data_IF_903997566160
#
_entry.id   IF_903997566160
#
_cell.length_a   1.000
_cell.length_b   1.000
_cell.length_c   1.000
_cell.angle_alpha   90.00
_cell.angle_beta   90.00
_cell.angle_gamma   90.00
#
_symmetry.space_group_name_H-M   'P 1'
#
loop_
_entity.id
_entity.type
_entity.pdbx_description
1 polymer ?
#
# COMPACT_ATOMS: atom_id res chain seq x y z
N UNK A 1 -24.70 80.50 -34.81
CA UNK A 1 -24.85 78.63 -35.14
C UNK A 1 -26.14 78.10 -34.17
N UNK A 2 -24.79 78.35 -32.79
CA UNK A 2 -25.44 77.07 -31.75
C UNK A 2 -26.80 77.61 -31.26
N UNK A 3 -27.25 79.28 -31.25
CA UNK A 3 -28.61 79.63 -30.57
C UNK A 3 -29.45 79.17 -32.20
N UNK A 4 -29.09 79.23 -33.02
CA UNK A 4 -30.39 78.62 -34.13
C UNK A 4 -30.53 77.63 -33.96
N UNK A 5 -29.64 76.13 -33.64
CA UNK A 5 -29.65 74.71 -33.55
C UNK A 5 -30.57 74.85 -32.32
N UNK A 6 -30.14 75.61 -31.27
CA UNK A 6 -30.99 75.25 -29.77
C UNK A 6 -32.63 75.89 -30.03
N UNK A 7 -32.83 77.13 -31.19
CA UNK A 7 -34.28 77.20 -31.20
C UNK A 7 -34.59 76.21 -32.38
N UNK A 8 -33.95 76.01 -33.13
CA UNK A 8 -34.87 74.72 -34.17
C UNK A 8 -35.09 73.59 -33.22
N UNK A 9 -34.24 73.00 -32.00
CA UNK A 9 -34.56 71.98 -31.12
C UNK A 9 -35.25 72.11 -30.43
N UNK A 10 -35.93 73.24 -29.81
CA UNK A 10 -37.03 73.98 -28.96
C UNK A 10 -38.35 73.80 -29.51
N UNK A 11 -38.28 74.26 -30.78
CA UNK A 11 -39.09 74.56 -31.84
C UNK A 11 -40.13 72.82 -32.53
N UNK A 12 -38.82 72.05 -32.15
CA UNK A 12 -39.04 70.50 -32.76
C UNK A 12 -39.38 69.84 -31.50
N UNK A 13 -39.37 70.31 -30.28
CA UNK A 13 -40.18 69.47 -28.88
C UNK A 13 -41.11 70.43 -28.81
N UNK A 14 -41.32 71.54 -29.25
CA UNK A 14 -42.96 71.80 -29.04
C UNK A 14 -43.50 71.80 -29.77
N UNK A 15 -43.48 71.55 -31.40
CA UNK A 15 -44.11 71.26 -32.53
C UNK A 15 -44.34 69.54 -32.47
N UNK A 16 -43.27 68.21 -31.74
CA UNK A 16 -44.06 67.43 -31.49
C UNK A 16 -45.20 67.73 -30.32
N UNK A 17 -46.17 67.70 -31.23
CA UNK A 17 -47.75 67.10 -30.61
C UNK A 17 -47.27 65.52 -30.48
N UNK A 18 -47.08 65.96 -29.40
CA UNK A 18 -47.41 63.81 -28.62
C UNK A 18 -49.14 64.13 -28.63
N UNK A 19 -49.50 63.59 -29.70
CA UNK A 19 -50.85 63.31 -30.09
C UNK A 19 -51.25 62.48 -28.67
N UNK A 20 -52.45 63.63 -27.97
CA UNK A 20 -53.08 62.76 -27.29
C UNK A 20 -53.91 62.31 -27.83
N UNK A 21 -53.56 61.13 -28.25
CA UNK A 21 -54.55 60.31 -28.88
C UNK A 21 -55.12 59.44 -28.08
N UNK A 22 -56.00 59.91 -28.08
CA UNK A 22 -57.34 59.29 -27.52
C UNK A 22 -57.20 58.52 -25.82
N UNK A 23 -57.32 59.24 -24.87
CA UNK A 23 -57.89 58.93 -23.24
C UNK A 23 -58.98 57.25 -23.39
N UNK A 24 -57.99 56.15 -24.15
CA UNK A 24 -58.30 55.16 -23.81
C UNK A 24 -57.71 54.40 -22.49
N UNK A 25 -58.76 54.50 -21.51
CA UNK A 25 -58.68 53.96 -20.28
C UNK A 25 -58.51 52.54 -19.95
N UNK A 26 -57.49 52.15 -21.11
CA UNK A 26 -56.44 50.87 -20.52
C UNK A 26 -55.95 50.93 -19.75
N UNK A 27 -56.07 50.74 -18.32
CA UNK A 27 -55.57 50.38 -16.95
C UNK A 27 -54.32 49.87 -17.64
N UNK A 28 -53.10 49.83 -17.36
CA UNK A 28 -51.95 49.53 -17.52
C UNK A 28 -51.65 48.18 -17.15
N UNK A 29 -51.10 47.59 -17.51
CA UNK A 29 -50.84 45.57 -17.87
C UNK A 29 -49.55 45.62 -16.48
N UNK A 30 -50.34 45.11 -15.13
CA UNK A 30 -49.30 45.21 -14.31
C UNK A 30 -48.21 44.14 -14.43
N UNK A 31 -48.14 42.86 -14.47
CA UNK A 31 -47.77 42.15 -15.68
C UNK A 31 -46.72 42.11 -16.44
N UNK A 32 -47.24 43.04 -17.04
CA UNK A 32 -46.12 43.57 -18.60
C UNK A 32 -45.28 44.53 -17.68
N UNK A 33 -45.56 45.58 -16.91
CA UNK A 33 -45.00 46.25 -16.13
C UNK A 33 -43.48 45.52 -15.19
N UNK A 34 -44.57 44.95 -14.06
CA UNK A 34 -43.21 43.73 -14.03
C UNK A 34 -42.49 42.97 -14.08
N UNK A 35 -42.60 42.64 -15.39
CA UNK A 35 -41.49 41.96 -16.28
C UNK A 35 -40.02 42.75 -16.79
N UNK A 36 -41.06 44.20 -17.36
CA UNK A 36 -39.98 45.15 -18.05
C UNK A 36 -39.41 46.15 -16.78
N UNK A 37 -39.96 45.94 -15.31
CA UNK A 37 -39.23 46.80 -14.34
C UNK A 37 -38.01 45.91 -14.05
N UNK A 38 -38.14 44.56 -13.76
CA UNK A 38 -37.33 43.41 -13.59
C UNK A 38 -36.41 43.52 -14.35
N UNK A 39 -36.46 43.33 -15.81
CA UNK A 39 -35.42 43.58 -16.75
C UNK A 39 -34.41 44.42 -17.01
N UNK A 40 -35.18 45.60 -16.38
CA UNK A 40 -34.45 46.94 -16.23
C UNK A 40 -33.60 47.41 -14.97
N UNK A 41 -33.77 46.12 -13.86
CA UNK A 41 -33.11 46.42 -13.07
C UNK A 41 -31.98 45.23 -12.61
N UNK A 42 -32.30 44.50 -14.05
CA UNK A 42 -31.23 43.30 -13.70
C UNK A 42 -29.85 43.74 -15.35
N UNK A 43 -30.44 44.91 -16.34
CA UNK A 43 -29.68 45.48 -16.97
C UNK A 43 -28.75 46.46 -16.00
N UNK A 44 -29.33 46.94 -14.89
CA UNK A 44 -28.76 48.07 -14.30
C UNK A 44 -29.37 49.69 -15.64
N UNK A 45 -30.44 49.32 -15.71
CA UNK A 45 -30.68 50.64 -16.61
C UNK A 45 -31.59 51.11 -15.65
N UNK A 46 -32.35 50.92 -14.59
CA UNK A 46 -33.03 51.46 -13.47
C UNK A 46 -32.59 50.36 -12.20
N UNK A 47 -32.06 52.46 -11.25
CA UNK A 47 -31.59 51.62 -10.04
C UNK A 47 -32.87 50.64 -9.06
N UNK A 48 -32.49 50.32 -7.87
CA UNK A 48 -33.94 49.46 -7.23
C UNK A 48 -33.95 49.90 -5.93
N UNK A 49 -34.09 51.45 -6.18
CA UNK A 49 -34.49 52.70 -5.61
C UNK A 49 -36.10 52.89 -5.41
N UNK A 50 -36.62 52.79 -4.45
CA UNK A 50 -38.82 53.04 -4.51
C UNK A 50 -38.77 54.14 -5.25
N UNK A 51 -38.20 55.33 -4.97
CA UNK A 51 -38.59 56.57 -5.31
C UNK A 51 -38.12 56.69 -7.45
N UNK A 52 -37.02 56.05 -7.46
CA UNK A 52 -36.67 55.73 -8.91
C UNK A 52 -38.05 54.94 -9.60
N UNK A 53 -37.96 53.83 -9.23
CA UNK A 53 -39.19 52.81 -9.34
C UNK A 53 -40.30 53.55 -9.77
N UNK A 54 -40.43 54.10 -8.55
CA UNK A 54 -42.02 55.13 -8.45
C UNK A 54 -42.14 55.86 -9.70
N UNK A 55 -40.62 56.65 -9.84
CA UNK A 55 -41.11 57.79 -10.93
C UNK A 55 -41.11 57.24 -12.13
N UNK A 56 -40.53 56.11 -12.70
CA UNK A 56 -40.83 55.09 -13.81
C UNK A 56 -42.31 54.65 -13.69
N UNK A 57 -43.01 53.81 -13.12
CA UNK A 57 -44.20 53.70 -12.57
C UNK A 57 -44.95 54.64 -12.89
N UNK A 58 -45.16 55.74 -12.58
CA UNK A 58 -45.59 57.12 -12.75
C UNK A 58 -45.58 57.74 -14.25
N UNK A 59 -44.70 57.12 -14.80
CA UNK A 59 -44.19 57.70 -16.44
C UNK A 59 -44.67 56.35 -17.63
N UNK A 60 -45.06 55.35 -16.84
CA UNK A 60 -45.85 54.04 -17.46
C UNK A 60 -47.14 54.45 -17.61
N UNK A 61 -47.71 55.54 -16.85
CA UNK A 61 -49.16 55.77 -16.29
C UNK A 61 -49.97 55.45 -15.34
N UNK A 62 -49.56 54.52 -14.30
CA UNK A 62 -50.00 54.21 -12.85
C UNK A 62 -50.37 55.31 -12.18
N UNK A 63 -51.49 55.37 -11.53
CA UNK A 63 -51.74 56.54 -10.70
C UNK A 63 -50.71 56.07 -9.20
N UNK A 64 -50.84 57.26 -8.59
CA UNK A 64 -49.67 57.95 -8.00
C UNK A 64 -50.04 56.41 -6.77
N UNK A 65 -50.78 56.01 -6.21
CA UNK A 65 -51.32 55.23 -4.98
C UNK A 65 -50.48 53.81 -5.63
N UNK A 66 -51.35 53.19 -6.58
CA UNK A 66 -50.19 52.24 -7.30
C UNK A 66 -49.30 52.10 -7.40
N UNK A 67 -48.66 53.15 -7.91
CA UNK A 67 -46.84 53.23 -8.27
C UNK A 67 -46.24 53.49 -7.46
N UNK A 68 -46.82 53.66 -5.90
CA UNK A 68 -46.18 53.73 -4.54
C UNK A 68 -45.99 52.19 -3.92
N UNK A 69 -47.21 51.57 -4.30
CA UNK A 69 -47.57 50.15 -3.68
C UNK A 69 -46.74 49.03 -4.80
N UNK A 70 -47.00 49.40 -6.13
CA UNK A 70 -45.72 48.66 -7.30
C UNK A 70 -44.55 48.96 -7.14
N UNK A 71 -43.51 49.77 -6.44
CA UNK A 71 -42.51 50.25 -6.32
C UNK A 71 -42.22 49.41 -5.33
N UNK A 72 -42.62 49.47 -4.19
CA UNK A 72 -42.35 48.83 -2.93
C UNK A 72 -42.38 47.26 -3.25
N UNK A 73 -43.23 46.68 -4.15
CA UNK A 73 -43.31 45.14 -4.20
C UNK A 73 -42.55 44.87 -5.33
N UNK A 74 -41.86 46.01 -6.22
CA UNK A 74 -40.61 45.32 -7.09
C UNK A 74 -39.36 45.67 -6.39
N UNK A 75 -38.92 46.87 -5.41
CA UNK A 75 -37.84 46.80 -5.17
C UNK A 75 -37.60 45.03 -3.85
N UNK A 76 -39.05 45.06 -3.09
CA UNK A 76 -38.90 43.68 -2.34
C UNK A 76 -38.77 42.27 -2.60
N UNK A 77 -39.30 42.07 -3.88
CA UNK A 77 -38.98 40.78 -5.03
C UNK A 77 -37.67 41.26 -5.80
N UNK A 78 -36.87 41.80 -6.01
CA UNK A 78 -35.82 42.27 -6.51
C UNK A 78 -34.71 41.83 -5.18
N UNK A 79 -35.03 42.15 -4.03
CA UNK A 79 -34.03 41.65 -2.97
C UNK A 79 -34.11 40.40 -2.64
N UNK A 80 -35.12 39.99 -2.38
CA UNK A 80 -35.31 38.51 -2.13
C UNK A 80 -34.93 37.93 -2.75
N UNK A 81 -35.32 37.85 -4.11
CA UNK A 81 -34.30 36.89 -5.28
C UNK A 81 -33.10 36.61 -4.91
N UNK A 82 -32.14 37.75 -4.52
CA UNK A 82 -31.35 37.90 -4.98
C UNK A 82 -30.45 36.76 -3.22
N UNK A 83 -30.79 36.80 -2.50
CA UNK A 83 -30.92 36.33 -1.16
C UNK A 83 -30.99 34.97 -1.12
N UNK A 84 -32.41 34.37 -2.34
CA UNK A 84 -32.29 32.57 -2.43
C UNK A 84 -31.25 31.97 -3.22
N UNK A 85 -30.75 33.06 -4.50
CA UNK A 85 -29.80 32.70 -5.35
C UNK A 85 -28.17 32.29 -4.78
N UNK A 86 -27.95 33.46 -4.00
CA UNK A 86 -27.13 33.40 -3.00
C UNK A 86 -26.68 32.07 -2.05
N UNK A 87 -27.62 31.59 -1.41
CA UNK A 87 -27.76 30.31 -0.65
C UNK A 87 -27.80 29.03 -1.42
N UNK A 88 -28.53 29.22 -2.13
CA UNK A 88 -28.59 27.78 -3.17
C UNK A 88 -26.93 27.02 -4.31
N UNK A 89 -26.58 28.72 -4.39
CA UNK A 89 -24.89 28.52 -4.62
C UNK A 89 -23.87 28.28 -3.38
N UNK A 90 -23.99 28.82 -2.34
CA UNK A 90 -23.29 27.91 -1.41
C UNK A 90 -23.69 26.94 -1.05
N UNK A 91 -24.86 26.37 -1.07
CA UNK A 91 -25.65 24.65 -0.71
C UNK A 91 -24.66 23.45 -1.88
N UNK A 92 -24.74 24.57 -3.17
CA UNK A 92 -24.29 23.42 -4.01
C UNK A 92 -22.84 22.82 -3.92
N UNK A 93 -22.10 24.20 -3.59
CA UNK A 93 -20.96 24.57 -3.61
C UNK A 93 -20.19 23.26 -2.11
N UNK A 94 -21.28 23.85 -1.23
CA UNK A 94 -20.72 22.70 0.06
C UNK A 94 -20.88 21.19 -0.18
N UNK A 95 -22.24 21.03 -0.89
CA UNK A 95 -22.80 19.18 -1.72
C UNK A 95 -21.23 18.61 -2.36
N UNK A 96 -20.61 20.00 -3.28
CA UNK A 96 -19.46 19.48 -4.22
C UNK A 96 -18.53 18.75 -3.33
N UNK A 97 -17.90 20.05 -2.12
CA UNK A 97 -16.96 19.43 -1.20
C UNK A 97 -17.21 18.32 -0.84
N UNK A 98 -18.62 17.87 -0.15
CA UNK A 98 -18.77 16.79 0.66
C UNK A 98 -19.17 15.44 -0.38
N UNK A 99 -19.25 15.75 -1.66
CA UNK A 99 -18.95 14.20 -2.31
C UNK A 99 -17.32 14.39 -2.90
N UNK A 100 -16.87 15.14 -3.37
CA UNK A 100 -15.09 14.98 -3.05
C UNK A 100 -14.48 14.39 -2.00
N UNK A 101 -13.89 14.74 -0.85
CA UNK A 101 -14.15 13.85 0.02
C UNK A 101 -14.91 13.05 0.95
N UNK A 102 -15.88 12.69 0.05
CA UNK A 102 -16.42 10.95 0.14
C UNK A 102 -15.82 10.11 -0.70
N UNK A 103 -15.58 10.65 -2.22
CA UNK A 103 -14.66 9.65 -2.85
C UNK A 103 -13.30 9.92 -2.66
N UNK A 104 -12.84 10.91 -2.05
CA UNK A 104 -11.47 10.77 -1.28
C UNK A 104 -11.17 9.81 -0.26
N UNK A 105 -12.41 9.79 0.73
CA UNK A 105 -12.24 8.52 1.53
C UNK A 105 -12.39 7.23 0.58
N UNK A 106 -12.91 6.83 -0.33
CA UNK A 106 -13.77 6.23 -0.59
C UNK A 106 -12.37 5.34 -0.97
N UNK A 107 -11.45 6.19 -2.30
CA UNK A 107 -10.47 5.56 -2.64
C UNK A 107 -9.25 5.12 -1.41
N UNK A 108 -8.56 5.60 -0.30
CA UNK A 108 -8.31 5.38 0.44
C UNK A 108 -8.98 4.46 1.06
N UNK A 109 -9.76 4.25 1.44
CA UNK A 109 -10.15 3.27 1.67
C UNK A 109 -10.52 1.58 0.96
N UNK A 110 -10.61 1.76 -0.06
CA UNK A 110 -10.00 0.72 -1.19
C UNK A 110 -8.41 0.24 -1.18
N UNK A 111 -7.87 1.35 -1.47
CA UNK A 111 -6.38 1.03 -1.41
C UNK A 111 -5.80 0.42 -0.61
N UNK A 112 -6.43 0.74 1.36
CA UNK A 112 -5.82 0.09 1.96
C UNK A 112 -6.31 -1.21 2.47
N UNK A 113 -7.71 -1.66 1.80
CA UNK A 113 -8.09 -3.11 1.39
C UNK A 113 -7.53 -3.74 0.48
N UNK A 114 -6.70 -3.25 -0.98
CA UNK A 114 -6.33 -3.68 -1.51
C UNK A 114 -4.60 -4.35 -0.63
N UNK A 115 -4.17 -3.53 -0.23
CA UNK A 115 -2.81 -3.97 0.65
C UNK A 115 -3.05 -5.24 1.62
N UNK A 116 -4.84 -4.64 2.71
CA UNK A 116 -4.94 -6.06 3.21
C UNK A 116 -4.77 -7.01 2.68
N UNK A 117 -5.41 -7.58 1.12
CA UNK A 117 -5.78 -8.72 0.46
C UNK A 117 -4.22 -9.09 0.35
N UNK A 118 -3.21 -8.52 -0.10
CA UNK A 118 -2.06 -8.70 -0.37
C UNK A 118 -1.38 -9.02 0.26
N UNK A 119 -1.37 -8.62 1.58
CA UNK A 119 -1.03 -9.43 3.29
C UNK A 119 -1.82 -10.69 3.60
N UNK A 120 -2.91 -10.62 3.59
CA UNK A 120 -3.75 -11.88 3.62
C UNK A 120 -2.82 -12.92 2.79
N UNK A 121 -2.90 -12.57 1.04
CA UNK A 121 -2.72 -13.87 0.02
C UNK A 121 -1.04 -14.09 1.06
N UNK A 122 0.40 -13.17 1.03
CA UNK A 122 1.40 -13.55 1.97
C UNK A 122 1.31 -14.42 3.19
N UNK A 123 0.78 -13.51 3.76
CA UNK A 123 0.10 -14.73 4.88
C UNK A 123 0.42 -16.16 4.64
N UNK A 124 -1.04 -16.55 3.78
CA UNK A 124 -1.67 -17.86 3.63
C UNK A 124 -0.29 -18.73 2.60
N UNK A 125 0.76 -17.92 2.05
CA UNK A 125 1.46 -18.72 1.44
C UNK A 125 2.59 -19.21 2.40
N UNK A 126 2.84 -18.10 3.43
CA UNK A 126 4.05 -18.55 4.06
C UNK A 126 2.84 -20.00 5.35
N UNK A 127 2.16 -19.67 5.40
CA UNK A 127 1.01 -20.33 6.16
C UNK A 127 1.46 -22.38 5.54
N UNK A 128 1.37 -22.03 3.88
CA UNK A 128 1.40 -23.15 3.49
C UNK A 128 3.04 -23.85 3.49
N UNK A 129 3.99 -23.10 3.45
CA UNK A 129 5.20 -23.11 3.38
C UNK A 129 5.50 -23.61 5.08
N UNK A 130 5.14 -23.03 5.80
CA UNK A 130 5.47 -23.71 7.37
C UNK A 130 4.96 -25.17 7.15
N UNK A 131 3.18 -25.57 6.80
CA UNK A 131 2.92 -26.68 6.70
C UNK A 131 3.89 -27.70 5.94
N UNK A 132 4.56 -27.41 4.47
CA UNK A 132 4.96 -28.20 3.90
C UNK A 132 6.59 -28.63 4.81
N UNK A 133 6.95 -27.76 5.43
CA UNK A 133 8.06 -27.99 6.14
C UNK A 133 7.69 -28.89 7.50
N UNK A 134 6.53 -28.55 8.34
CA UNK A 134 6.02 -29.43 9.31
C UNK A 134 6.26 -30.69 8.98
N UNK A 135 5.37 -31.37 7.37
CA UNK A 135 5.17 -32.82 6.86
C UNK A 135 6.76 -32.81 6.70
N UNK A 136 7.40 -32.27 5.82
CA UNK A 136 8.96 -32.83 5.47
C UNK A 136 9.80 -33.04 7.25
N UNK A 137 9.80 -32.65 8.07
CA UNK A 137 10.14 -32.40 9.61
C UNK A 137 9.50 -33.88 10.34
N UNK A 138 8.84 -34.19 9.85
CA UNK A 138 7.69 -35.24 10.72
C UNK A 138 8.29 -36.48 9.56
N UNK A 139 8.85 -36.51 8.12
CA UNK A 139 9.40 -37.96 7.36
C UNK A 139 10.78 -37.57 8.10
N UNK A 140 11.50 -36.91 8.15
CA UNK A 140 12.83 -36.78 8.93
C UNK A 140 13.15 -37.16 10.13
N UNK A 141 12.16 -37.08 11.20
CA UNK A 141 12.01 -37.79 11.98
C UNK A 141 11.49 -38.87 12.07
N UNK A 142 10.30 -39.54 11.78
CA UNK A 142 10.35 -40.99 10.96
C UNK A 142 11.78 -41.32 10.63
N UNK A 143 12.69 -40.96 9.69
CA UNK A 143 13.83 -41.89 9.28
C UNK A 143 14.63 -41.85 10.08
N UNK A 144 14.94 -40.79 11.28
CA UNK A 144 16.08 -40.96 12.20
C UNK A 144 15.51 -41.71 13.25
N UNK A 145 14.22 -42.15 13.32
CA UNK A 145 14.00 -43.05 14.50
C UNK A 145 14.14 -44.88 13.90
N UNK A 146 13.84 -44.63 12.43
CA UNK A 146 14.72 -45.94 11.86
C UNK A 146 15.67 -46.30 11.85
N UNK A 147 16.94 -45.13 11.02
CA UNK A 147 17.78 -45.31 11.65
C UNK A 147 18.62 -45.63 12.76
N UNK A 148 17.84 -44.82 13.91
CA UNK A 148 18.55 -45.42 15.37
C UNK A 148 18.39 -46.79 15.58
N UNK A 149 16.96 -47.03 15.34
CA UNK A 149 16.43 -48.73 15.21
C UNK A 149 18.01 -49.55 14.91
N UNK A 150 17.93 -49.51 13.26
CA UNK A 150 18.94 -49.77 12.93
C UNK A 150 20.45 -49.98 13.10
N UNK A 151 20.95 -49.05 13.45
CA UNK A 151 22.06 -48.55 14.12
C UNK A 151 21.99 -49.41 15.81
N UNK A 152 20.92 -49.55 16.23
CA UNK A 152 20.92 -50.37 17.69
C UNK A 152 20.29 -51.63 17.26
N UNK A 153 20.57 -51.77 16.37
CA UNK A 153 20.25 -53.53 15.24
C UNK A 153 21.31 -54.14 15.31
N UNK A 154 22.37 -53.15 14.28
CA UNK A 154 23.54 -53.73 14.21
C UNK A 154 24.85 -54.00 15.57
N UNK A 155 24.25 -53.12 16.44
CA UNK A 155 24.96 -53.08 17.72
C UNK A 155 24.29 -54.08 18.04
N UNK A 156 23.48 -54.54 18.33
CA UNK A 156 23.18 -56.15 19.08
C UNK A 156 23.63 -56.92 18.63
N UNK A 157 23.74 -57.29 17.41
CA UNK A 157 23.66 -58.52 16.51
C UNK A 157 25.71 -58.58 16.31
N UNK A 158 26.06 -57.87 16.24
CA UNK A 158 27.85 -57.90 16.81
C UNK A 158 28.08 -58.29 18.36
N UNK A 159 27.16 -58.79 19.17
CA UNK A 159 27.00 -59.17 20.43
C UNK A 159 26.56 -60.39 20.51
N UNK A 160 25.17 -60.74 19.62
CA UNK A 160 24.95 -62.04 19.24
C UNK A 160 25.23 -63.11 18.84
N UNK A 161 26.32 -63.00 17.88
CA UNK A 161 27.23 -63.74 17.36
C UNK A 161 28.48 -64.35 17.96
N UNK A 162 28.44 -63.99 19.57
CA UNK A 162 29.06 -64.11 20.43
C UNK A 162 28.55 -65.31 21.42
N UNK A 163 28.17 -66.65 20.96
CA UNK A 163 27.85 -67.60 21.26
C UNK A 163 29.22 -68.29 21.57
N UNK A 164 29.57 -68.89 22.40
CA UNK A 164 31.04 -69.54 22.52
C UNK A 164 30.79 -70.72 22.02
N UNK A 165 31.33 -71.34 21.36
CA UNK A 165 31.24 -72.43 20.43
C UNK A 165 32.91 -72.42 20.43
N UNK A 166 33.19 -73.68 21.60
CA UNK A 166 34.50 -73.99 21.74
C UNK A 166 35.04 -74.54 20.23
N UNK A 167 35.25 -73.74 19.28
CA UNK A 167 36.69 -74.09 18.62
C UNK A 167 37.60 -73.62 18.99
N UNK A 168 38.68 -75.18 19.29
CA UNK A 168 40.20 -74.47 19.58
C UNK A 168 40.67 -73.85 18.36
N UNK A 169 40.52 -72.67 18.19
CA UNK A 169 41.20 -71.35 17.28
C UNK A 169 42.36 -71.50 17.56
N UNK A 170 43.23 -72.45 16.99
CA UNK A 170 45.16 -72.50 17.05
C UNK A 170 44.89 -70.49 16.87
N UNK A 171 45.42 -70.07 17.82
CA UNK A 171 45.99 -68.76 18.36
C UNK A 171 46.69 -68.33 16.63
N UNK A 172 45.21 -67.24 16.03
CA UNK A 172 46.33 -66.58 14.78
C UNK A 172 47.02 -65.72 15.75
N UNK A 173 48.02 -65.74 15.24
CA UNK A 173 49.00 -64.38 15.45
C UNK A 173 48.58 -63.37 15.83
N UNK A 174 48.61 -62.77 16.92
CA UNK A 174 47.98 -60.99 17.49
C UNK A 174 49.23 -60.10 17.24
N UNK A 175 50.61 -60.87 15.85
CA UNK A 175 51.17 -59.68 15.71
C UNK A 175 51.08 -58.62 15.05
N UNK A 176 50.98 -57.37 15.52
CA UNK A 176 50.77 -56.07 14.99
C UNK A 176 49.52 -55.52 15.48
N UNK A 177 48.60 -55.96 16.42
CA UNK A 177 47.90 -55.39 17.06
C UNK A 177 47.78 -54.57 18.09
N UNK A 178 47.80 -52.85 18.11
CA UNK A 178 48.18 -52.06 19.02
C UNK A 178 47.17 -51.66 19.85
N UNK A 179 47.49 -52.02 21.13
CA UNK A 179 46.82 -51.87 22.55
C UNK A 179 46.16 -50.61 22.45
N UNK A 180 44.95 -50.45 22.54
CA UNK A 180 43.57 -49.26 22.80
C UNK A 180 44.31 -48.05 23.64
N UNK A 181 45.34 -48.24 24.83
CA UNK A 181 45.82 -47.67 25.67
C UNK A 181 47.30 -47.07 25.07
N UNK A 182 48.07 -47.60 23.55
CA UNK A 182 49.09 -46.94 23.13
C UNK A 182 48.20 -46.27 21.70
N UNK A 183 46.94 -45.92 21.42
CA UNK A 183 46.45 -45.96 19.88
C UNK A 183 46.68 -44.26 19.91
N UNK A 184 46.70 -43.28 21.35
CA UNK A 184 47.20 -41.93 21.13
C UNK A 184 48.13 -41.74 20.69
N UNK A 185 49.39 -42.35 21.65
CA UNK A 185 50.25 -42.33 21.59
C UNK A 185 50.82 -42.48 19.93
N UNK A 186 50.57 -43.40 19.25
CA UNK A 186 50.88 -43.94 18.09
C UNK A 186 50.18 -43.07 17.09
N UNK A 187 48.58 -42.77 17.25
CA UNK A 187 48.53 -41.68 16.36
C UNK A 187 48.97 -40.39 16.04
N UNK A 188 49.13 -39.14 17.40
CA UNK A 188 50.43 -38.73 17.19
C UNK A 188 51.28 -38.74 16.78
N UNK A 189 52.57 -40.35 16.70
CA UNK A 189 53.23 -40.29 15.89
C UNK A 189 53.69 -40.22 15.09
N UNK A 190 52.42 -41.06 14.22
CA UNK A 190 52.26 -40.71 12.62
C UNK A 190 52.01 -39.64 12.31
N UNK A 191 51.15 -38.72 13.15
CA UNK A 191 50.91 -37.37 12.83
C UNK A 191 52.14 -36.54 12.39
N UNK A 192 53.27 -36.70 13.72
CA UNK A 192 54.80 -35.89 13.62
C UNK A 192 55.34 -36.81 12.66
N UNK A 193 55.54 -37.58 12.07
CA UNK A 193 56.00 -38.49 10.72
C UNK A 193 55.32 -37.69 9.33
N UNK A 194 54.20 -37.42 9.71
CA UNK A 194 53.50 -37.32 8.76
C UNK A 194 53.79 -35.64 8.13
N UNK A 195 54.03 -34.58 9.77
CA UNK A 195 54.82 -33.45 9.15
C UNK A 195 56.30 -32.96 8.65
N UNK A 196 57.42 -34.60 8.97
CA UNK A 196 58.34 -34.47 8.84
C UNK A 196 58.79 -35.53 7.13
N UNK A 197 57.06 -35.76 6.49
CA UNK A 197 57.12 -35.97 5.12
C UNK A 197 57.57 -37.55 5.30
N UNK A 198 57.79 -38.14 6.01
CA UNK A 198 58.27 -39.52 6.29
C UNK A 198 56.84 -40.30 5.72
N UNK A 199 55.69 -39.62 6.13
CA UNK A 199 54.55 -40.31 5.98
C UNK A 199 52.84 -39.70 5.39
N UNK A 200 52.34 -40.36 4.92
CA UNK A 200 51.08 -39.43 4.60
C UNK A 200 49.50 -39.65 5.46
N UNK A 201 49.08 -39.08 4.96
CA UNK A 201 47.77 -39.17 5.64
C UNK A 201 46.84 -40.20 5.70
N UNK A 202 47.19 -41.17 4.72
CA UNK A 202 46.14 -42.14 4.18
C UNK A 202 46.61 -43.56 5.34
N UNK A 203 47.95 -43.36 5.89
CA UNK A 203 49.24 -44.31 6.93
C UNK A 203 48.11 -43.80 8.42
N UNK A 204 47.50 -42.79 8.49
CA UNK A 204 47.11 -42.38 9.72
C UNK A 204 45.22 -42.84 9.75
N UNK A 205 45.10 -42.30 8.67
CA UNK A 205 43.45 -42.95 8.46
C UNK A 205 43.32 -44.86 8.26
N UNK A 206 44.46 -45.60 7.89
CA UNK A 206 44.68 -46.48 7.65
C UNK A 206 45.10 -46.87 8.91
N UNK A 207 45.84 -46.52 10.32
CA UNK A 207 46.10 -46.75 11.61
C UNK A 207 44.52 -46.72 12.47
N UNK A 208 43.80 -45.54 11.90
CA UNK A 208 42.54 -45.47 12.72
C UNK A 208 41.62 -45.87 12.54
N UNK A 209 41.56 -46.60 11.52
CA UNK A 209 40.14 -47.83 10.98
C UNK A 209 40.81 -48.96 10.81
N UNK A 210 41.73 -49.71 10.44
CA UNK A 210 42.31 -51.33 11.30
C UNK A 210 43.15 -50.96 12.23
N UNK A 211 43.60 -50.23 13.11
CA UNK A 211 43.90 -50.33 14.66
C UNK A 211 45.43 -51.09 13.74
N UNK A 212 45.97 -50.91 13.01
CA UNK A 212 47.67 -51.47 12.04
C UNK A 212 48.09 -50.71 11.71
N UNK A 213 49.69 -50.66 11.63
CA UNK A 213 50.55 -49.88 11.31
C UNK A 213 50.74 -49.95 9.93
N UNK A 214 50.77 -49.27 8.89
CA UNK A 214 50.91 -49.39 7.58
C UNK A 214 52.66 -50.16 7.41
N UNK A 215 53.40 -50.64 6.49
CA UNK A 215 54.29 -50.91 6.06
C UNK A 215 55.49 -49.76 6.40
N UNK A 216 54.86 -48.37 5.73
CA UNK A 216 55.73 -47.57 5.38
C UNK A 216 56.00 -46.77 7.08
N UNK A 217 55.06 -46.75 8.00
CA UNK A 217 55.09 -46.65 9.34
C UNK A 217 55.87 -47.28 9.98
N UNK A 218 55.29 -49.11 9.97
CA UNK A 218 56.53 -49.64 10.56
C UNK A 218 58.05 -49.41 10.14
N UNK A 219 57.88 -48.89 8.66
CA UNK A 219 59.73 -48.67 8.42
C UNK A 219 60.43 -47.75 9.34
N UNK A 220 59.75 -46.79 9.42
CA UNK A 220 59.71 -45.17 9.56
C UNK A 220 60.13 -44.95 11.35
N UNK A 221 59.37 -46.08 11.79
CA UNK A 221 59.71 -46.57 13.43
C UNK A 221 60.53 -47.36 13.74
N UNK A 222 60.80 -48.66 12.25
CA UNK A 222 62.25 -49.04 12.52
C UNK A 222 63.59 -48.27 12.45
N UNK A 223 63.54 -47.21 11.41
CA UNK A 223 64.77 -46.68 11.23
C UNK A 223 64.65 -45.65 12.14
N UNK A 224 64.39 -44.65 12.96
CA UNK A 224 64.13 -43.96 14.44
C UNK A 224 64.96 -44.99 15.25
N UNK A 225 64.13 -46.19 15.85
CA UNK A 225 65.23 -47.38 16.33
C UNK A 225 66.60 -47.50 16.45
N UNK A 226 67.33 -47.33 14.91
CA UNK A 226 68.51 -47.49 14.56
C UNK A 226 69.46 -46.25 14.51
N UNK A 227 68.87 -44.87 14.68
CA UNK A 227 69.58 -44.01 14.98
C UNK A 227 69.96 -43.52 16.19
N UNK A 228 68.59 -43.94 17.21
CA UNK A 228 69.42 -43.66 18.51
C UNK A 228 70.63 -44.81 19.53
N UNK A 229 70.36 -45.53 18.75
CA UNK A 229 71.69 -46.93 19.30
C UNK A 229 73.03 -46.37 18.69
N UNK A 230 73.85 -45.10 18.32
CA UNK A 230 74.86 -44.83 17.99
C UNK A 230 75.65 -43.91 19.19
#
# INVERSE_FOLDING_TARGET
MLKSAILRLREKVSNTNISKSNLNVSKPDLEKLNGEVTKLLESGSLLPEKEKIEKWALSQGLEEAEAIVFAEDAVNSYFKSSEKETKTKEEEKELEEKIQKSILLYEEVNNTLEILKSGQETLAEAIECLLEKAEENSKLKTEVLTLKSQVGNLSKEKNETKNPVTTQIKKSNLNGMISPMEKDKISNRIIELIKQGKCQIEDLSFFESTHKLSERVEKSFKEEHKENHI
#
